data_IF_217814662332
#
_entry.id   IF_217814662332
#
_cell.length_a   1.000
_cell.length_b   1.000
_cell.length_c   1.000
_cell.angle_alpha   90.00
_cell.angle_beta   90.00
_cell.angle_gamma   90.00
#
_symmetry.space_group_name_H-M   'P 1'
#
loop_
_entity.id
_entity.type
_entity.pdbx_description
1 polymer ?
#
# COMPACT_ATOMS: atom_id res chain seq x y z
N UNK A 1 -5.57 -29.93 9.18
CA UNK A 1 -5.31 -29.43 8.00
C UNK A 1 -4.00 -30.14 7.31
N UNK A 2 -3.71 -30.97 6.29
CA UNK A 2 -2.15 -31.61 6.16
C UNK A 2 -1.37 -30.26 5.88
N UNK A 3 -0.09 -30.44 6.76
CA UNK A 3 0.97 -29.60 6.45
C UNK A 3 1.78 -29.89 5.39
N UNK A 4 2.62 -28.72 4.99
CA UNK A 4 3.85 -29.72 3.46
C UNK A 4 4.84 -28.74 3.71
N UNK A 5 6.17 -29.59 4.33
CA UNK A 5 7.38 -28.50 4.44
C UNK A 5 7.74 -28.57 2.81
N UNK A 6 8.74 -27.20 2.69
CA UNK A 6 9.45 -26.63 1.87
C UNK A 6 10.23 -25.80 1.95
N UNK A 7 11.60 -25.83 1.41
CA UNK A 7 12.65 -25.04 1.65
C UNK A 7 13.23 -24.33 0.16
N UNK A 8 13.31 -23.14 0.80
CA UNK A 8 13.92 -21.62 0.04
C UNK A 8 15.32 -21.26 0.59
N UNK A 9 16.19 -20.80 -0.63
CA UNK A 9 17.65 -20.26 -0.25
C UNK A 9 17.67 -19.12 -0.38
N UNK A 10 17.62 -18.04 0.37
CA UNK A 10 17.76 -16.61 0.59
C UNK A 10 19.10 -16.38 0.99
N UNK A 11 19.55 -14.58 0.62
CA UNK A 11 21.02 -14.61 1.04
C UNK A 11 20.73 -14.22 2.23
N UNK A 12 22.02 -15.00 3.13
CA UNK A 12 22.40 -14.72 4.68
C UNK A 12 22.21 -13.50 5.34
N UNK A 13 22.81 -12.12 4.85
CA UNK A 13 22.07 -10.63 5.29
C UNK A 13 20.47 -10.46 5.60
N UNK A 14 19.56 -10.80 4.13
CA UNK A 14 18.35 -10.98 4.81
C UNK A 14 18.13 -11.44 5.61
N UNK A 15 18.11 -12.81 5.76
CA UNK A 15 17.77 -14.08 7.15
C UNK A 15 18.14 -13.41 8.62
N UNK A 16 19.20 -12.51 8.30
CA UNK A 16 19.89 -12.15 9.97
C UNK A 16 18.99 -10.82 9.47
N UNK A 17 18.57 -9.47 8.86
CA UNK A 17 17.70 -8.82 8.93
C UNK A 17 16.21 -9.52 9.48
N UNK A 18 15.78 -10.41 8.82
CA UNK A 18 14.17 -11.05 9.21
C UNK A 18 14.43 -11.40 10.46
N UNK A 19 15.43 -11.79 10.98
CA UNK A 19 14.98 -12.40 12.38
C UNK A 19 15.38 -11.70 13.36
N UNK A 20 15.97 -10.71 13.28
CA UNK A 20 16.33 -9.49 14.19
C UNK A 20 14.58 -8.94 13.95
N UNK A 21 13.49 -8.99 13.12
CA UNK A 21 12.56 -7.89 12.96
C UNK A 21 11.31 -9.27 13.74
N UNK A 22 11.71 -10.05 13.26
CA UNK A 22 10.46 -11.31 14.51
C UNK A 22 10.99 -11.50 15.79
N UNK A 23 11.81 -11.10 16.38
CA UNK A 23 11.95 -11.09 17.36
C UNK A 23 11.43 -9.89 17.96
N UNK A 24 11.47 -8.12 17.23
CA UNK A 24 10.43 -7.24 17.70
C UNK A 24 9.17 -7.60 17.65
N UNK A 25 8.78 -8.42 16.28
CA UNK A 25 7.41 -8.21 15.82
C UNK A 25 6.57 -9.88 17.73
N UNK A 26 7.52 -10.14 17.67
CA UNK A 26 6.96 -10.70 18.70
C UNK A 26 6.64 -12.25 18.13
N UNK A 27 7.31 -12.93 17.06
CA UNK A 27 6.69 -14.01 16.22
C UNK A 27 7.69 -15.23 17.16
N UNK A 28 6.89 -16.05 17.14
CA UNK A 28 7.19 -16.99 17.78
C UNK A 28 8.30 -18.39 17.59
N UNK A 29 7.97 -18.12 15.81
CA UNK A 29 9.06 -18.59 14.60
C UNK A 29 8.68 -18.19 13.37
N UNK A 30 9.65 -18.40 12.50
CA UNK A 30 10.20 -17.88 10.85
C UNK A 30 8.95 -18.50 10.41
N UNK A 31 7.83 -19.87 10.51
CA UNK A 31 6.91 -20.60 9.94
C UNK A 31 6.01 -19.80 9.85
N UNK A 32 5.42 -18.99 11.32
CA UNK A 32 4.17 -17.94 11.48
C UNK A 32 4.69 -17.39 10.35
N UNK A 33 5.67 -16.37 10.69
CA UNK A 33 5.70 -14.83 9.80
C UNK A 33 5.71 -15.14 8.37
N UNK A 34 6.15 -16.37 7.90
CA UNK A 34 6.27 -16.51 6.24
C UNK A 34 4.70 -16.88 5.66
N UNK A 35 4.35 -17.79 6.80
CA UNK A 35 2.44 -17.89 6.75
C UNK A 35 1.80 -16.75 6.53
N UNK A 36 2.12 -15.46 7.22
CA UNK A 36 1.35 -14.46 7.24
C UNK A 36 1.96 -13.73 6.20
N UNK A 37 3.07 -13.70 5.65
CA UNK A 37 3.42 -12.79 4.32
C UNK A 37 2.82 -13.41 3.49
N UNK A 38 2.77 -14.93 3.05
CA UNK A 38 2.17 -15.73 2.10
C UNK A 38 0.64 -15.12 2.27
N UNK A 39 -0.18 -15.30 3.14
CA UNK A 39 -1.59 -15.21 2.98
C UNK A 39 -1.95 -13.68 2.73
N UNK A 40 -0.72 -12.40 3.15
CA UNK A 40 -0.85 -11.40 2.78
C UNK A 40 -0.83 -10.93 1.51
N UNK A 41 0.43 -11.72 0.53
CA UNK A 41 0.36 -11.84 -0.27
C UNK A 41 -0.52 -12.43 -1.54
N UNK A 42 -1.32 -13.67 -1.14
CA UNK A 42 -2.77 -14.38 -1.82
C UNK A 42 -3.53 -13.06 -1.73
N UNK A 43 -4.16 -12.67 -0.08
CA UNK A 43 -4.93 -11.33 -0.42
C UNK A 43 -5.07 -10.30 -1.04
N UNK A 44 -3.89 -9.79 -1.24
CA UNK A 44 -3.45 -8.75 -2.53
C UNK A 44 -3.93 -8.78 -3.87
N UNK A 45 -3.33 -10.72 -4.44
CA UNK A 45 -3.57 -11.19 -5.33
C UNK A 45 -5.06 -11.75 -5.99
N UNK A 46 -5.60 -12.02 -4.64
CA UNK A 46 -7.05 -12.22 -4.99
C UNK A 46 -8.55 -11.16 -5.56
N UNK A 47 -8.00 -9.91 -4.72
CA UNK A 47 -8.57 -8.75 -5.00
C UNK A 47 -8.56 -8.18 -6.20
N UNK A 48 -7.06 -8.61 -7.15
CA UNK A 48 -7.00 -8.25 -8.21
C UNK A 48 -7.26 -9.36 -9.42
N UNK A 49 -7.49 -10.36 -8.83
CA UNK A 49 -8.15 -11.52 -9.86
C UNK A 49 -9.46 -11.69 -9.63
N UNK A 50 -10.21 -11.20 -8.98
CA UNK A 50 -11.80 -11.58 -8.66
C UNK A 50 -12.27 -10.37 -9.50
N UNK A 51 -13.70 -10.63 -9.99
CA UNK A 51 -14.19 -9.90 -11.11
C UNK A 51 -14.43 -8.30 -10.61
N UNK A 52 -13.57 -7.61 -10.34
CA UNK A 52 -13.21 -6.42 -10.07
C UNK A 52 -14.46 -5.87 -9.03
N UNK A 53 -14.44 -6.45 -7.99
CA UNK A 53 -15.73 -6.12 -6.85
C UNK A 53 -15.27 -4.51 -6.51
N UNK A 54 -16.31 -4.63 -5.59
CA UNK A 54 -16.88 -2.98 -4.84
C UNK A 54 -15.99 -3.06 -3.67
N UNK A 55 -15.15 -2.12 -3.15
CA UNK A 55 -13.92 -2.27 -1.90
C UNK A 55 -13.82 -1.03 -1.30
N UNK A 56 -13.63 -0.96 -0.18
CA UNK A 56 -13.17 0.42 0.38
C UNK A 56 -11.64 -0.11 1.19
N UNK A 57 -11.13 1.79 0.87
CA UNK A 57 -9.39 1.03 1.21
C UNK A 57 -9.34 2.86 1.70
N UNK A 58 -7.87 2.77 1.38
CA UNK A 58 -7.43 4.16 2.18
C UNK A 58 -5.77 4.05 1.00
N UNK A 59 -5.66 5.10 1.01
CA UNK A 59 -3.95 5.99 0.25
C UNK A 59 -3.42 6.84 1.36
N UNK A 60 -2.81 6.01 1.92
CA UNK A 60 -1.53 7.49 2.55
C UNK A 60 -0.43 7.36 1.95
N UNK A 61 -0.06 8.59 1.62
CA UNK A 61 1.06 9.09 0.59
C UNK A 61 1.46 10.02 1.29
N UNK A 62 3.18 10.15 1.22
CA UNK A 62 4.22 11.49 1.67
C UNK A 62 4.35 11.75 0.78
N UNK A 63 4.43 12.89 0.08
CA UNK A 63 4.78 13.65 -1.29
C UNK A 63 5.86 15.40 -0.71
N UNK A 64 6.59 15.87 -1.25
CA UNK A 64 7.33 17.03 -1.27
C UNK A 64 6.56 17.99 -1.75
N UNK A 65 5.65 19.03 -1.13
CA UNK A 65 5.02 20.30 -1.40
C UNK A 65 5.60 20.96 -2.07
N UNK A 66 7.32 21.23 -2.35
CA UNK A 66 7.88 21.97 -2.84
C UNK A 66 8.02 21.30 -4.36
N UNK A 67 7.95 20.15 -4.76
CA UNK A 67 7.87 19.97 -6.25
C UNK A 67 7.25 20.55 -6.74
N UNK A 68 7.47 20.97 -8.05
CA UNK A 68 7.14 22.16 -8.79
C UNK A 68 5.28 21.43 -9.54
N UNK A 69 4.42 21.87 -9.56
CA UNK A 69 3.31 21.22 -9.89
C UNK A 69 2.72 20.09 -9.41
N UNK A 70 3.35 19.84 -8.13
CA UNK A 70 2.89 18.50 -7.92
C UNK A 70 1.58 18.91 -7.15
N UNK A 71 1.29 19.24 -6.09
CA UNK A 71 -0.10 19.82 -5.51
C UNK A 71 -1.54 19.94 -6.41
N UNK A 72 -1.44 20.63 -7.43
CA UNK A 72 -1.91 20.45 -8.70
C UNK A 72 -2.61 19.34 -9.63
N UNK A 73 -1.19 18.47 -9.63
CA UNK A 73 -1.29 17.17 -10.40
C UNK A 73 -2.05 16.65 -9.25
N UNK A 74 -1.89 16.87 -8.15
CA UNK A 74 -2.69 15.23 -7.18
C UNK A 74 -4.44 16.13 -7.03
N UNK A 75 -4.36 17.37 -6.89
CA UNK A 75 -5.84 17.75 -6.69
C UNK A 75 -6.41 17.49 -8.08
N UNK A 76 -5.49 17.31 -9.59
CA UNK A 76 -6.61 17.48 -10.58
C UNK A 76 -6.87 16.01 -10.75
N UNK A 77 -5.75 14.71 -10.42
CA UNK A 77 -6.09 13.49 -10.32
C UNK A 77 -7.94 13.20 -9.44
N UNK A 78 -7.54 14.11 -8.43
CA UNK A 78 -8.04 13.42 -7.24
C UNK A 78 -9.70 13.60 -7.57
N UNK A 79 -9.98 15.03 -9.19
CA UNK A 79 -11.23 15.41 -9.45
C UNK A 79 -11.70 14.40 -10.47
N UNK A 80 -10.68 14.05 -11.04
CA UNK A 80 -10.99 12.56 -12.41
C UNK A 80 -11.32 11.23 -11.35
N UNK A 81 -10.98 11.30 -10.24
CA UNK A 81 -11.53 9.89 -9.43
C UNK A 81 -12.40 10.78 -8.40
N UNK A 82 -13.41 11.39 -8.01
CA UNK A 82 -14.15 11.75 -7.52
C UNK A 82 -15.50 10.86 -6.94
N UNK A 83 -15.59 10.04 -8.19
CA UNK A 83 -16.43 8.62 -7.98
C UNK A 83 -15.79 8.04 -7.20
N UNK A 84 -14.77 7.52 -7.20
CA UNK A 84 -14.51 6.67 -6.02
C UNK A 84 -13.55 7.39 -4.57
N UNK A 85 -13.44 8.46 -4.49
CA UNK A 85 -13.15 9.33 -3.48
C UNK A 85 -14.06 9.64 -2.48
N UNK A 86 -13.87 9.31 -0.95
CA UNK A 86 -14.81 9.93 -0.13
C UNK A 86 -14.40 10.97 0.69
N UNK A 87 -13.26 11.02 0.93
CA UNK A 87 -12.65 12.18 1.66
C UNK A 87 -11.64 11.89 1.98
N UNK A 88 -10.28 13.75 2.11
CA UNK A 88 -8.96 13.44 2.32
C UNK A 88 -8.77 13.81 2.70
N UNK A 89 -7.40 14.10 3.65
CA UNK A 89 -6.83 14.37 4.77
C UNK A 89 -5.27 15.03 4.64
N UNK A 90 -5.25 16.07 4.59
CA UNK A 90 -4.24 16.86 4.42
C UNK A 90 -3.20 16.84 5.72
N UNK A 91 -2.03 16.59 5.78
CA UNK A 91 -1.18 17.01 7.19
C UNK A 91 -0.11 17.45 6.70
N UNK A 92 0.68 18.69 7.33
CA UNK A 92 2.27 18.98 6.83
C UNK A 92 2.44 18.09 8.06
N UNK A 93 3.27 17.43 7.18
CA UNK A 93 4.75 16.89 8.44
C UNK A 93 5.86 17.95 8.55
N UNK A 94 6.26 18.80 7.83
CA UNK A 94 7.27 19.72 7.87
C UNK A 94 7.58 21.08 6.97
N UNK A 95 8.16 21.60 7.08
CA UNK A 95 8.29 22.51 5.85
C UNK A 95 8.40 22.03 4.38
N UNK A 96 9.12 20.65 4.09
CA UNK A 96 9.41 20.08 2.76
C UNK A 96 7.46 18.90 2.40
N UNK A 97 7.57 18.65 3.22
CA UNK A 97 6.69 17.49 3.15
C UNK A 97 5.21 17.03 3.56
N UNK A 98 3.83 16.82 3.15
CA UNK A 98 3.07 16.52 3.37
C UNK A 98 2.63 15.10 2.96
N UNK A 99 1.86 14.55 4.40
CA UNK A 99 0.72 13.48 4.53
C UNK A 99 -0.15 13.62 4.15
N UNK A 100 -0.72 13.18 2.94
CA UNK A 100 -2.00 13.04 2.80
C UNK A 100 -2.83 11.65 2.59
N UNK A 101 -3.78 11.78 3.19
CA UNK A 101 -4.60 10.15 3.33
C UNK A 101 -5.98 9.96 2.64
N UNK A 102 -6.59 9.08 1.77
CA UNK A 102 -7.33 9.21 0.94
C UNK A 102 -8.50 8.23 1.08
N UNK A 103 -9.83 8.37 1.40
CA UNK A 103 -10.37 7.43 1.66
C UNK A 103 -11.21 7.36 0.74
N UNK A 104 -11.02 6.04 0.05
CA UNK A 104 -12.16 5.28 -1.62
C UNK A 104 -13.26 4.40 -0.66
N UNK A 105 -13.93 4.27 -1.70
CA UNK A 105 -15.24 3.04 -1.79
C UNK A 105 -15.51 3.22 -3.55
N UNK A 106 -15.48 1.80 -4.01
CA UNK A 106 -15.67 1.87 -5.67
C UNK A 106 -15.30 0.42 -5.87
N UNK A 107 -15.33 0.40 -7.67
CA UNK A 107 -14.64 -0.98 -8.07
C UNK A 107 -13.20 -0.71 -7.68
N UNK A 108 -12.13 -1.80 -7.74
CA UNK A 108 -10.88 -2.25 -7.50
C UNK A 108 -10.32 -1.84 -8.78
N UNK A 109 -10.77 -1.56 -9.83
CA UNK A 109 -9.78 -0.96 -10.44
C UNK A 109 -9.83 0.29 -11.40
N UNK A 110 -10.57 1.01 -10.45
CA UNK A 110 -10.81 2.43 -10.40
C UNK A 110 -10.01 3.33 -10.08
N UNK A 111 -9.64 2.69 -8.56
CA UNK A 111 -9.13 2.56 -6.89
C UNK A 111 -7.52 2.43 -7.40
N UNK A 112 -7.32 1.19 -8.40
CA UNK A 112 -6.04 0.99 -8.30
C UNK A 112 -5.43 1.82 -9.44
N UNK A 113 -5.99 2.36 -10.95
CA UNK A 113 -5.74 3.08 -11.30
C UNK A 113 -5.55 4.44 -10.87
N UNK A 114 -6.30 4.89 -9.82
CA UNK A 114 -6.19 6.12 -9.01
C UNK A 114 -4.71 6.02 -8.69
N UNK A 115 -4.63 5.05 -8.04
CA UNK A 115 -3.15 4.90 -6.81
C UNK A 115 -2.11 4.68 -8.04
N UNK A 116 -1.99 4.32 -8.94
CA UNK A 116 -1.04 3.63 -10.02
C UNK A 116 -0.69 4.72 -10.64
N UNK A 117 -1.57 6.17 -10.95
CA UNK A 117 -0.96 7.22 -11.22
C UNK A 117 -0.54 8.50 -9.72
N UNK A 118 -1.01 8.35 -8.78
CA UNK A 118 -0.25 9.07 -7.98
C UNK A 118 0.84 8.52 -7.32
N UNK A 119 0.87 7.19 -7.61
CA UNK A 119 2.44 7.22 -6.94
C UNK A 119 3.74 6.81 -8.16
N UNK A 120 2.91 6.95 -9.25
CA UNK A 120 4.11 7.39 -10.18
C UNK A 120 4.45 9.02 -10.63
N UNK A 121 3.78 10.26 -10.19
CA UNK A 121 4.23 11.36 -9.95
C UNK A 121 5.58 11.75 -9.07
N UNK A 122 6.47 12.42 -9.83
CA UNK A 122 7.28 13.30 -9.46
C UNK A 122 7.10 13.84 -8.14
N UNK A 123 7.97 13.73 -7.17
CA UNK A 123 7.94 14.41 -5.78
C UNK A 123 7.08 13.68 -4.57
N UNK A 124 5.94 12.40 -5.45
CA UNK A 124 5.84 11.85 -4.36
C UNK A 124 6.70 10.45 -3.81
N UNK A 125 6.99 10.63 -2.59
CA UNK A 125 8.12 9.97 -1.49
C UNK A 125 7.62 8.61 -1.68
N UNK A 126 6.16 8.15 -1.10
CA UNK A 126 6.01 6.88 -0.44
C UNK A 126 4.20 7.06 -1.06
N UNK A 127 3.37 6.15 -1.17
CA UNK A 127 2.29 5.68 -1.63
C UNK A 127 1.87 4.50 -1.69
N UNK A 128 0.85 4.06 -0.75
CA UNK A 128 0.39 2.75 -0.42
C UNK A 128 -1.19 2.62 -1.11
N UNK A 129 -1.69 1.46 -0.96
CA UNK A 129 -2.93 0.98 -1.34
C UNK A 129 -3.08 0.05 0.05
N UNK A 130 -4.17 0.44 0.83
CA UNK A 130 -4.65 -0.60 1.58
C UNK A 130 -6.04 -0.50 1.27
N UNK A 131 -6.58 -1.98 1.49
CA UNK A 131 -8.05 -2.51 0.63
C UNK A 131 -8.59 -3.64 1.17
N UNK A 132 -9.93 -3.13 2.24
CA UNK A 132 -10.85 -4.30 2.81
C UNK A 132 -11.50 -4.47 1.67
N UNK A 133 -11.65 -6.28 1.48
CA UNK A 133 -13.02 -6.72 0.97
C UNK A 133 -14.47 -6.82 1.23
#
# INVERSE_FOLDING_TARGET
MPLVRFSISIEKELVKKFEKFLKLDNYKNRSKAITDLINNYLLEKRISISENPTVAGVIPMVYNHHKRCLTEEITHLQHHFIDVIISTQHIHLNEDKCLEIIALKGKYDRINELYTKLKSLKGVINAKLIISD
#
